data_IF_941777553119
#
_entry.id   IF_941777553119
#
_cell.length_a   1.000
_cell.length_b   1.000
_cell.length_c   1.000
_cell.angle_alpha   90.00
_cell.angle_beta   90.00
_cell.angle_gamma   90.00
#
_symmetry.space_group_name_H-M   'P 1'
#
loop_
_entity.id
_entity.type
_entity.pdbx_description
1 polymer ?
#
# COMPACT_ATOMS: atom_id res chain seq x y z
N UNK A 1 24.65 -6.47 5.04
CA UNK A 1 23.95 -5.18 6.01
C UNK A 1 24.22 -4.09 4.92
N UNK A 2 25.02 -3.08 5.12
CA UNK A 2 24.88 -1.72 4.27
C UNK A 2 24.60 -1.76 2.61
N UNK A 3 24.94 -3.07 2.01
CA UNK A 3 24.24 -3.32 0.74
C UNK A 3 22.66 -3.33 0.87
N UNK A 4 22.16 -3.92 1.75
CA UNK A 4 20.91 -4.26 1.79
C UNK A 4 20.07 -3.14 2.01
N UNK A 5 20.27 -2.19 3.01
CA UNK A 5 19.97 -1.38 3.48
C UNK A 5 20.28 0.30 2.35
N UNK A 6 20.98 0.07 1.59
CA UNK A 6 20.85 0.78 0.34
C UNK A 6 20.12 0.14 -0.99
N UNK A 7 19.56 -0.98 -0.80
CA UNK A 7 18.55 -1.66 -1.65
C UNK A 7 17.21 -1.16 -1.28
N UNK A 8 17.08 -1.76 0.11
CA UNK A 8 15.66 -0.92 0.10
C UNK A 8 15.73 0.42 0.49
N UNK A 9 16.31 1.53 0.81
CA UNK A 9 16.35 2.42 0.59
C UNK A 9 16.03 3.28 -0.71
N UNK A 10 16.62 2.44 -1.88
CA UNK A 10 16.41 2.89 -3.24
C UNK A 10 14.92 1.88 -3.43
N UNK A 11 14.65 0.84 -3.25
CA UNK A 11 13.00 0.35 -3.64
C UNK A 11 11.87 1.06 -2.63
N UNK A 12 12.20 1.85 -1.31
CA UNK A 12 11.95 2.81 -1.07
C UNK A 12 11.03 3.99 -1.44
N UNK A 13 12.42 4.33 -1.99
CA UNK A 13 12.13 6.01 -3.14
C UNK A 13 11.22 5.45 -3.79
N UNK A 14 11.98 4.65 -4.65
CA UNK A 14 11.43 4.00 -6.33
C UNK A 14 9.80 3.83 -6.28
N UNK A 15 9.68 3.37 -5.36
CA UNK A 15 8.22 2.64 -5.22
C UNK A 15 6.80 3.59 -4.48
N UNK A 16 7.73 4.80 -3.11
CA UNK A 16 7.28 6.00 -3.22
C UNK A 16 7.03 6.96 -4.65
N UNK A 17 7.57 7.52 -5.48
CA UNK A 17 8.07 7.96 -6.26
C UNK A 17 6.99 7.27 -7.46
N UNK A 18 6.79 5.84 -7.91
CA UNK A 18 5.98 5.51 -8.34
C UNK A 18 4.47 5.32 -7.79
N UNK A 19 4.47 5.10 -6.80
CA UNK A 19 3.15 5.04 -5.94
C UNK A 19 2.82 6.14 -6.01
N UNK A 20 3.12 7.22 -6.07
CA UNK A 20 2.59 8.52 -5.25
C UNK A 20 2.27 8.98 -7.40
N UNK A 21 2.56 8.76 -8.13
CA UNK A 21 2.75 9.29 -9.93
C UNK A 21 1.60 8.60 -10.00
N UNK A 22 1.55 7.16 -9.76
CA UNK A 22 0.61 6.10 -10.42
C UNK A 22 -1.13 6.19 -9.78
N UNK A 23 -0.95 6.83 -8.16
CA UNK A 23 -1.99 6.74 -7.11
C UNK A 23 -2.71 5.17 -6.55
N UNK A 24 -1.35 4.32 -6.66
CA UNK A 24 -1.80 3.07 -6.53
C UNK A 24 -1.30 2.34 -4.84
N UNK A 25 -0.70 3.60 -4.28
CA UNK A 25 -0.19 3.53 -2.65
C UNK A 25 1.26 2.54 -2.84
N UNK A 26 1.46 2.23 -3.32
CA UNK A 26 2.89 1.12 -3.70
C UNK A 26 3.22 -0.14 -3.22
N UNK A 27 1.27 -0.50 -2.79
CA UNK A 27 1.57 -1.58 -2.07
C UNK A 27 1.87 -2.81 -3.16
N UNK A 28 1.44 -2.89 -3.94
CA UNK A 28 1.86 -4.00 -5.27
C UNK A 28 3.41 -4.05 -4.96
N UNK A 29 4.34 -3.46 -4.83
CA UNK A 29 5.93 -3.63 -4.72
C UNK A 29 6.36 -4.04 -3.66
N UNK A 30 5.49 -3.43 -2.59
CA UNK A 30 6.06 -3.60 -1.14
C UNK A 30 5.73 -5.22 -0.60
N UNK A 31 4.98 -5.56 -1.02
CA UNK A 31 4.16 -6.73 -0.42
C UNK A 31 4.91 -7.66 -0.78
N UNK A 32 5.46 -8.45 -1.98
CA UNK A 32 6.30 -9.33 -3.09
C UNK A 32 7.92 -8.62 -2.12
N UNK A 33 7.96 -7.13 -2.41
CA UNK A 33 9.32 -7.16 -0.98
C UNK A 33 9.65 -7.59 -0.51
N UNK A 34 8.51 -7.32 0.69
CA UNK A 34 8.68 -8.35 2.03
C UNK A 34 8.60 -9.87 2.36
N UNK A 35 8.11 -10.35 1.51
CA UNK A 35 7.76 -11.51 1.59
C UNK A 35 8.80 -11.99 0.61
N UNK A 36 9.45 -11.76 -0.28
CA UNK A 36 10.56 -12.55 -1.18
C UNK A 36 11.76 -12.67 -0.28
N UNK A 37 12.10 -11.11 -0.32
CA UNK A 37 13.25 -10.39 0.16
C UNK A 37 13.69 -10.17 1.21
N UNK A 38 13.00 -10.05 2.24
CA UNK A 38 13.00 -9.64 3.55
C UNK A 38 12.20 -11.10 4.13
N UNK A 39 11.54 -12.23 3.66
CA UNK A 39 11.50 -13.25 3.98
C UNK A 39 10.35 -13.36 5.37
N UNK A 40 9.77 -12.21 4.99
CA UNK A 40 8.47 -12.33 6.19
C UNK A 40 7.44 -13.16 5.74
N UNK A 41 6.73 -13.77 6.34
CA UNK A 41 5.39 -14.35 6.58
C UNK A 41 4.33 -13.35 5.67
N UNK A 42 3.53 -14.31 4.75
CA UNK A 42 2.31 -13.31 4.05
C UNK A 42 1.80 -12.16 4.57
N UNK A 43 0.98 -12.65 6.25
CA UNK A 43 0.35 -11.91 6.78
C UNK A 43 0.63 -10.39 7.29
N UNK A 44 2.37 -11.11 7.96
CA UNK A 44 3.62 -9.75 8.10
C UNK A 44 3.82 -8.78 7.05
N UNK A 45 3.83 -9.26 5.97
CA UNK A 45 4.12 -8.92 4.93
C UNK A 45 3.38 -7.70 4.38
N UNK A 46 2.16 -8.09 4.18
CA UNK A 46 0.80 -7.47 4.15
C UNK A 46 0.46 -6.12 5.07
N UNK A 47 0.70 -6.85 6.48
CA UNK A 47 0.78 -5.56 7.39
C UNK A 47 1.28 -4.65 7.31
N UNK A 48 2.56 -4.60 7.54
CA UNK A 48 3.39 -3.86 6.92
C UNK A 48 3.58 -3.06 5.72
N UNK A 49 3.66 -3.60 4.37
CA UNK A 49 3.31 -2.80 3.36
C UNK A 49 1.72 -1.97 3.82
N UNK A 50 0.99 -2.21 4.25
CA UNK A 50 -0.42 -1.45 4.68
C UNK A 50 0.15 0.12 5.22
N UNK A 51 1.09 -0.66 6.50
CA UNK A 51 1.36 0.50 7.39
C UNK A 51 2.56 1.68 6.52
N UNK A 52 2.95 1.35 5.41
CA UNK A 52 3.82 2.31 4.52
C UNK A 52 3.08 2.85 3.60
N UNK A 53 1.85 2.49 3.27
CA UNK A 53 1.37 2.79 2.13
C UNK A 53 0.33 3.85 2.67
N UNK A 54 0.01 3.49 3.92
CA UNK A 54 -0.60 5.28 4.54
C UNK A 54 -0.05 6.08 4.93
N UNK A 55 1.36 5.66 5.30
CA UNK A 55 2.45 7.01 5.33
C UNK A 55 2.67 7.77 4.01
N UNK A 56 2.96 6.63 2.98
CA UNK A 56 3.03 7.26 1.64
C UNK A 56 1.86 8.11 0.73
N UNK A 57 0.66 7.37 1.10
CA UNK A 57 -0.48 8.33 0.42
C UNK A 57 -0.90 9.09 1.04
N UNK A 58 -0.61 9.09 2.62
CA UNK A 58 -0.87 10.30 3.38
C UNK A 58 -0.47 11.85 2.90
N UNK A 59 1.33 11.24 2.51
CA UNK A 59 2.07 12.85 2.52
C UNK A 59 2.13 13.52 0.68
N UNK A 60 1.49 11.92 -0.07
CA UNK A 60 0.96 12.43 -1.31
C UNK A 60 -0.08 13.09 -1.12
N UNK A 61 -1.59 12.77 -0.71
CA UNK A 61 -2.14 13.41 -0.47
C UNK A 61 -2.10 14.90 -0.02
N UNK A 62 -1.49 14.92 0.84
CA UNK A 62 -1.32 16.22 1.43
C UNK A 62 -0.37 17.31 0.23
N UNK A 63 -0.02 16.99 -0.15
CA UNK A 63 1.08 17.61 -1.75
C UNK A 63 0.49 17.79 -2.31
N UNK A 64 -0.69 17.12 -2.93
CA UNK A 64 -1.57 17.83 -3.63
C UNK A 64 -2.67 18.46 -3.29
N UNK A 65 -2.96 18.35 -2.08
CA UNK A 65 -3.81 19.26 -1.04
C UNK A 65 -3.30 20.67 -1.21
N UNK A 66 -2.05 20.79 -0.83
CA UNK A 66 -1.33 22.51 -0.97
C UNK A 66 -1.23 22.49 -2.57
N UNK A 67 -1.38 21.79 -3.64
CA UNK A 67 -1.63 22.39 -4.88
C UNK A 67 -3.11 22.60 -5.34
N UNK A 68 -4.02 22.75 -4.03
CA UNK A 68 -5.52 23.30 -4.84
C UNK A 68 -6.74 21.99 -5.70
N UNK A 69 -5.34 20.61 -5.84
CA UNK A 69 -5.76 19.90 -6.97
C UNK A 69 -6.74 18.65 -6.51
N UNK A 70 -7.48 19.01 -4.89
CA UNK A 70 -8.36 17.83 -4.30
C UNK A 70 -9.55 19.00 -4.25
N UNK A 71 -10.44 18.10 -4.64
CA UNK A 71 -11.82 18.25 -4.47
C UNK A 71 -12.40 17.15 -3.13
N UNK A 72 -12.52 17.88 -1.81
CA UNK A 72 -12.69 17.11 -0.56
C UNK A 72 -14.22 15.99 -0.56
N UNK A 73 -15.02 17.18 -1.67
CA UNK A 73 -16.57 16.46 -1.91
C UNK A 73 -16.11 14.55 -2.42
N UNK A 74 -15.57 14.87 -3.36
CA UNK A 74 -15.03 14.12 -4.33
C UNK A 74 -14.17 12.93 -3.72
N UNK A 75 -13.08 13.20 -2.55
CA UNK A 75 -12.28 12.55 -1.79
C UNK A 75 -13.31 11.88 -0.65
N UNK A 76 -13.85 12.61 -0.16
CA UNK A 76 -14.98 11.94 0.61
C UNK A 76 -16.08 11.11 0.50
N UNK A 77 -16.07 11.16 -1.35
CA UNK A 77 -17.08 10.12 -1.32
C UNK A 77 -16.25 8.58 -1.28
N UNK A 78 -15.23 8.98 -2.12
CA UNK A 78 -14.42 7.81 -2.83
C UNK A 78 -13.89 6.90 -1.21
N UNK A 79 -14.02 7.88 -0.08
CA UNK A 79 -13.51 7.07 0.69
C UNK A 79 -14.30 5.90 2.19
N UNK A 80 -15.94 7.07 1.60
CA UNK A 80 -17.12 6.08 1.88
C UNK A 80 -17.37 4.61 1.18
N UNK A 81 -16.89 4.86 0.09
CA UNK A 81 -16.98 4.10 -1.24
C UNK A 81 -16.00 2.62 -0.76
N UNK A 82 -14.69 3.36 -0.80
CA UNK A 82 -13.42 2.23 -0.91
C UNK A 82 -13.25 1.56 0.39
N UNK A 83 -13.59 2.35 1.70
CA UNK A 83 -13.53 1.62 3.25
C UNK A 83 -14.05 0.32 3.20
N UNK A 84 -15.61 0.19 3.15
CA UNK A 84 -16.19 -1.04 3.28
C UNK A 84 -15.72 -1.90 1.83
N UNK A 85 -15.59 -1.61 0.89
CA UNK A 85 -15.08 -2.10 -0.24
C UNK A 85 -14.08 -3.23 0.06
N UNK A 86 -12.88 -2.60 0.77
CA UNK A 86 -11.27 -3.02 0.99
C UNK A 86 -11.80 -3.62 2.17
N UNK A 87 -12.74 -3.64 3.32
CA UNK A 87 -12.83 -4.80 4.01
C UNK A 87 -13.95 -6.02 3.85
N UNK A 88 -14.83 -5.37 3.01
CA UNK A 88 -15.60 -6.96 2.05
C UNK A 88 -14.37 -7.57 1.36
N UNK A 89 -13.62 -6.79 0.25
CA UNK A 89 -12.29 -7.47 -0.33
C UNK A 89 -11.85 -8.43 0.54
N UNK A 90 -11.11 -7.85 1.45
CA UNK A 90 -10.34 -8.54 2.95
C UNK A 90 -10.73 -9.26 3.78
N UNK A 91 -12.18 -9.74 4.09
CA UNK A 91 -13.21 -10.83 4.11
C UNK A 91 -13.16 -11.75 3.25
N UNK A 92 -13.44 -11.33 1.80
CA UNK A 92 -13.93 -12.68 1.11
C UNK A 92 -12.47 -13.43 0.39
N UNK A 93 -10.92 -12.20 0.66
CA UNK A 93 -9.71 -13.24 0.25
C UNK A 93 -9.82 -14.10 1.59
N UNK A 94 -9.66 -14.16 3.00
CA UNK A 94 -9.62 -14.55 3.92
C UNK A 94 -10.62 -16.16 3.60
N UNK A 95 -11.35 -16.28 3.09
CA UNK A 95 -12.37 -17.19 2.97
C UNK A 95 -11.93 -17.87 1.63
N UNK A 96 -11.82 -17.66 0.79
CA UNK A 96 -10.97 -18.02 -0.83
C UNK A 96 -9.72 -18.68 -0.56
N UNK A 97 -9.02 -18.06 0.48
CA UNK A 97 -7.54 -19.11 0.81
C UNK A 97 -7.82 -19.68 1.83
N UNK A 98 -8.70 -20.00 2.49
CA UNK A 98 -9.15 -20.96 3.23
C UNK A 98 -9.70 -22.58 2.23
N UNK A 99 -9.93 -22.32 1.18
CA UNK A 99 -10.39 -23.27 -0.18
C UNK A 99 -9.50 -23.64 -0.55
N UNK A 100 -8.24 -23.00 -0.93
CA UNK A 100 -7.53 -23.35 -1.83
C UNK A 100 -6.16 -23.48 -1.62
N UNK A 101 -5.81 -23.68 -0.49
CA UNK A 101 -4.69 -24.30 0.93
C UNK A 101 -4.93 -25.09 1.77
N UNK A 102 -5.14 -26.69 0.75
CA UNK A 102 -5.08 -27.61 1.47
C UNK A 102 -4.06 -28.37 0.94
#
# INVERSE_FOLDING_TARGET
>A
MLIEDLVSFVVGVSTGVAGALLGLGGGFIFVPYFHLFLGLPMQKAAGSSLAAIVFLTSSAASAYRFQGRIDLKLAAMFLVASAPSAFLGAWLAQQIEAYYLK
#
